data_IF_914913643147
#
_entry.id   IF_914913643147
#
_cell.length_a   1.000
_cell.length_b   1.000
_cell.length_c   1.000
_cell.angle_alpha   90.00
_cell.angle_beta   90.00
_cell.angle_gamma   90.00
#
_symmetry.space_group_name_H-M   'P 1'
#
loop_
_entity.id
_entity.type
_entity.pdbx_description
1 polymer ?
#
# COMPACT_ATOMS: atom_id res chain seq x y z
N UNK A 1 -5.22 1.50 -10.43
CA UNK A 1 -6.30 1.40 -9.19
C UNK A 1 -5.82 2.28 -8.71
N UNK A 2 -5.69 3.25 -7.80
CA UNK A 2 -5.07 3.89 -7.13
C UNK A 2 -6.14 4.16 -5.76
N UNK A 3 -6.17 3.55 -4.35
CA UNK A 3 -7.01 4.49 -3.21
C UNK A 3 -6.78 5.33 -2.90
N UNK A 4 -6.61 6.01 -2.47
CA UNK A 4 -6.42 7.26 -1.45
C UNK A 4 -6.62 7.24 -0.12
N UNK A 5 -6.17 7.94 0.47
CA UNK A 5 -5.97 7.57 1.86
C UNK A 5 -6.30 9.04 2.85
N UNK A 6 -6.59 8.60 3.82
CA UNK A 6 -6.63 9.69 4.79
C UNK A 6 -5.56 10.61 5.37
N UNK A 7 -5.93 12.11 5.81
CA UNK A 7 -4.76 12.97 5.88
C UNK A 7 -3.68 12.53 6.98
N UNK A 8 -2.33 12.23 6.09
CA UNK A 8 -1.26 11.95 6.92
C UNK A 8 -0.37 10.67 6.72
N UNK A 9 -1.35 9.56 5.68
CA UNK A 9 0.03 8.88 5.05
C UNK A 9 -0.89 8.07 3.89
N UNK A 10 -0.47 7.78 2.84
CA UNK A 10 -0.84 7.42 1.65
C UNK A 10 -0.11 5.73 1.50
N UNK A 11 -0.34 4.79 1.49
CA UNK A 11 -0.56 3.18 0.92
C UNK A 11 -1.05 3.04 -0.42
N UNK A 12 0.00 2.84 -1.32
CA UNK A 12 -0.26 2.26 -2.86
C UNK A 12 -0.16 1.20 -3.02
N UNK A 13 -1.09 -0.19 -3.43
CA UNK A 13 -0.55 -1.21 -4.53
C UNK A 13 -0.51 -0.71 -5.77
N UNK A 14 0.63 -0.90 -6.67
CA UNK A 14 0.63 -0.31 -8.22
C UNK A 14 0.76 -1.57 -8.79
N UNK A 15 -0.28 -2.18 -9.32
CA UNK A 15 -0.45 -3.23 -10.56
C UNK A 15 0.04 -2.70 -12.02
N UNK A 16 1.51 -3.36 -12.41
CA UNK A 16 1.60 -2.29 -13.35
C UNK A 16 2.61 -1.47 -13.45
N UNK A 17 3.00 -1.12 -14.46
CA UNK A 17 4.53 -0.03 -14.27
C UNK A 17 3.56 1.15 -14.39
N UNK A 18 3.02 2.05 -13.58
CA UNK A 18 1.91 3.27 -13.29
C UNK A 18 3.22 3.96 -12.33
N UNK A 19 3.54 5.20 -12.62
CA UNK A 19 3.95 6.49 -11.73
C UNK A 19 3.26 6.80 -10.80
N UNK A 20 3.57 6.83 -9.40
CA UNK A 20 2.84 7.53 -8.39
C UNK A 20 3.11 8.87 -8.48
N UNK A 21 2.79 9.80 -7.72
CA UNK A 21 2.53 11.48 -7.68
C UNK A 21 2.24 11.57 -6.50
N UNK A 22 2.55 11.53 -5.39
CA UNK A 22 1.94 11.43 -4.06
C UNK A 22 2.50 13.24 -3.77
N UNK A 23 1.39 13.88 -3.05
CA UNK A 23 1.79 15.32 -2.89
C UNK A 23 1.49 15.14 -1.13
N UNK A 24 2.13 16.18 -0.71
CA UNK A 24 1.39 16.36 0.95
C UNK A 24 2.09 17.90 0.09
N UNK A 25 0.70 18.70 0.45
CA UNK A 25 0.31 20.16 0.94
C UNK A 25 -0.01 20.96 2.34
N UNK A 26 0.92 21.52 2.78
CA UNK A 26 0.85 22.26 4.04
C UNK A 26 0.41 23.47 3.91
N UNK A 27 -0.38 23.91 4.21
CA UNK A 27 -1.28 25.41 4.10
C UNK A 27 -0.12 26.13 4.63
N UNK A 28 -0.43 27.70 4.71
CA UNK A 28 0.29 28.61 5.65
C UNK A 28 -0.22 28.69 7.39
N UNK A 29 -1.64 28.25 7.27
CA UNK A 29 -2.03 28.41 8.69
C UNK A 29 -2.00 26.68 9.24
N UNK A 30 -1.88 25.84 9.03
CA UNK A 30 -1.61 25.09 9.01
C UNK A 30 0.30 24.25 9.74
N UNK A 31 0.01 25.56 10.62
CA UNK A 31 1.69 25.72 11.88
C UNK A 31 1.46 24.26 12.80
N UNK A 32 2.43 23.88 13.15
CA UNK A 32 3.22 22.68 13.91
C UNK A 32 2.16 21.06 12.94
N UNK A 33 2.10 21.26 12.33
CA UNK A 33 1.58 20.05 11.56
C UNK A 33 2.88 18.34 11.53
N UNK A 34 2.50 17.85 11.34
CA UNK A 34 3.35 16.54 11.72
C UNK A 34 3.10 15.17 10.59
N UNK A 35 3.44 15.01 9.37
CA UNK A 35 3.10 14.72 8.27
C UNK A 35 4.26 13.99 7.73
N UNK A 36 3.53 12.60 7.24
CA UNK A 36 4.38 11.72 7.16
C UNK A 36 3.56 10.82 5.40
N UNK A 37 4.51 11.08 4.63
CA UNK A 37 3.74 10.07 3.25
C UNK A 37 4.50 9.00 3.57
N UNK A 38 4.33 8.01 3.15
CA UNK A 38 4.64 6.59 2.77
C UNK A 38 4.23 5.70 1.66
N UNK A 39 5.11 5.22 0.49
CA UNK A 39 4.16 4.63 -0.54
C UNK A 39 5.07 3.23 -0.21
N UNK A 40 4.36 2.01 -0.09
CA UNK A 40 5.20 0.71 -0.15
C UNK A 40 4.60 0.11 -1.56
N UNK A 41 5.07 -0.59 -2.46
CA UNK A 41 5.15 -0.90 -3.38
C UNK A 41 5.48 -2.44 -3.82
N UNK A 42 4.46 -3.26 -3.69
CA UNK A 42 4.79 -4.49 -3.89
C UNK A 42 4.93 -5.20 -5.27
N UNK A 43 5.72 -5.60 -5.57
CA UNK A 43 6.21 -6.06 -7.37
C UNK A 43 5.73 -7.74 -7.53
N UNK A 44 4.66 -8.04 -7.77
CA UNK A 44 4.06 -9.20 -8.38
C UNK A 44 4.41 -9.65 -9.53
N UNK A 45 5.55 -9.58 -10.39
CA UNK A 45 6.15 -9.94 -11.25
C UNK A 45 7.74 -8.98 -11.48
N UNK A 46 8.52 -10.15 -12.54
CA UNK A 46 9.57 -9.83 -12.64
C UNK A 46 9.77 -8.61 -13.49
N UNK A 47 9.06 -8.35 -14.32
CA UNK A 47 8.89 -7.25 -15.14
C UNK A 47 7.89 -6.01 -15.09
N UNK A 48 7.63 -5.96 -13.74
CA UNK A 48 6.96 -4.69 -13.00
C UNK A 48 7.99 -3.47 -12.47
N UNK A 49 7.31 -2.53 -12.46
CA UNK A 49 8.31 -1.39 -12.42
C UNK A 49 7.15 -0.16 -11.62
N UNK A 50 8.04 0.01 -10.00
CA UNK A 50 7.13 0.58 -9.55
C UNK A 50 7.83 1.95 -9.47
N UNK A 51 7.44 3.28 -9.70
CA UNK A 51 8.41 4.23 -10.12
C UNK A 51 6.94 5.52 -8.91
N UNK A 52 7.75 6.15 -7.85
CA UNK A 52 7.40 7.10 -7.20
C UNK A 52 7.96 8.04 -7.12
N UNK A 53 7.29 9.50 -6.73
CA UNK A 53 7.59 10.48 -7.27
C UNK A 53 6.67 11.66 -6.38
N UNK A 54 6.91 11.07 -4.57
CA UNK A 54 6.44 12.21 -4.11
C UNK A 54 7.02 13.25 -3.89
N UNK A 55 5.91 14.33 -3.88
CA UNK A 55 6.34 15.75 -3.67
C UNK A 55 5.77 16.28 -1.97
N UNK A 56 6.43 17.46 -1.82
CA UNK A 56 6.10 18.26 -0.72
C UNK A 56 6.04 20.02 -1.57
N UNK A 57 4.77 20.21 -1.13
CA UNK A 57 4.67 22.14 -0.84
C UNK A 57 4.63 22.25 0.51
N UNK A 58 5.14 23.00 0.64
CA UNK A 58 5.20 23.73 2.24
C UNK A 58 5.00 24.90 2.14
N UNK A 59 4.10 25.42 3.03
CA UNK A 59 3.56 26.82 3.22
C UNK A 59 3.91 27.54 4.35
N UNK A 60 3.94 26.59 5.44
CA UNK A 60 4.32 27.26 6.76
C UNK A 60 5.80 26.73 7.15
N UNK A 61 6.15 27.89 8.60
CA UNK A 61 7.58 27.43 8.94
C UNK A 61 7.73 26.20 9.55
N UNK A 62 6.64 26.66 10.82
CA UNK A 62 6.80 25.17 12.12
C UNK A 62 6.18 24.54 12.00
N UNK A 63 6.28 23.07 10.77
CA UNK A 63 6.04 21.80 10.35
C UNK A 63 7.53 21.04 10.69
N UNK A 64 6.89 19.47 10.57
CA UNK A 64 7.73 18.60 10.09
C UNK A 64 7.24 17.88 8.88
N UNK A 65 7.35 17.35 7.97
CA UNK A 65 7.19 16.18 6.69
C UNK A 65 8.44 16.49 6.13
N UNK A 66 7.85 15.08 6.14
CA UNK A 66 8.74 13.62 5.42
C UNK A 66 7.93 12.89 4.32
N UNK A 67 9.22 12.28 3.61
CA UNK A 67 8.13 11.12 2.60
C UNK A 67 9.13 9.88 2.93
N UNK A 68 8.77 8.72 1.92
CA UNK A 68 9.26 7.28 2.46
C UNK A 68 8.59 6.74 0.98
N UNK A 69 9.25 5.96 0.17
CA UNK A 69 8.64 5.05 -0.52
C UNK A 69 10.14 3.96 -1.00
N UNK A 70 9.05 2.64 -0.77
CA UNK A 70 10.01 1.27 -0.95
C UNK A 70 8.96 0.57 -1.92
N UNK A 71 10.01 -0.02 -2.97
CA UNK A 71 9.02 -1.00 -3.95
C UNK A 71 10.20 -2.30 -3.53
N UNK A 72 9.63 -3.72 -3.57
CA UNK A 72 9.73 -5.16 -3.23
C UNK A 72 9.53 -6.22 -4.16
N UNK A 73 9.81 -7.21 -4.80
CA UNK A 73 9.25 -8.09 -5.15
C UNK A 73 8.48 -9.04 -4.17
N UNK A 74 7.81 -9.60 -4.89
CA UNK A 74 7.20 -10.95 -3.56
C UNK A 74 8.61 -11.59 -3.30
N UNK A 75 8.75 -11.91 -1.71
CA UNK A 75 9.46 -13.14 -1.16
C UNK A 75 9.93 -14.16 -1.84
N UNK A 76 10.61 -14.88 -2.51
CA UNK A 76 10.28 -16.39 -3.39
C UNK A 76 10.18 -17.24 -2.44
N UNK A 77 11.12 -16.89 -1.22
CA UNK A 77 11.42 -18.04 0.27
C UNK A 77 10.00 -17.45 0.67
N UNK A 78 9.17 -16.91 1.05
CA UNK A 78 7.81 -16.78 1.98
C UNK A 78 6.65 -17.51 0.62
N UNK A 79 7.03 -17.05 -0.74
CA UNK A 79 5.74 -18.04 -1.56
C UNK A 79 6.27 -19.29 -1.91
N UNK A 80 7.28 -19.86 -1.66
CA UNK A 80 7.70 -21.35 -1.41
C UNK A 80 7.04 -21.75 -0.61
N UNK A 81 7.54 -21.30 0.70
CA UNK A 81 7.08 -21.62 2.20
C UNK A 81 5.67 -22.20 2.39
N UNK A 82 4.77 -21.30 1.63
CA UNK A 82 3.25 -21.38 1.97
C UNK A 82 3.12 -21.86 0.71
N UNK A 83 3.64 -22.65 -0.33
CA UNK A 83 3.15 -23.72 -1.55
C UNK A 83 3.35 -24.77 -1.05
N UNK A 84 5.01 -24.86 0.09
CA UNK A 84 5.20 -26.40 0.94
C UNK A 84 3.95 -27.01 1.89
N UNK A 85 3.56 -25.61 2.37
CA UNK A 85 1.78 -25.82 3.08
C UNK A 85 0.84 -26.69 2.99
N UNK A 86 1.13 -26.68 0.92
CA UNK A 86 -0.48 -27.13 0.61
C UNK A 86 -0.92 -26.05 -0.19
N UNK A 87 -0.52 -24.84 -0.68
CA UNK A 87 -1.18 -23.98 -1.62
C UNK A 87 -0.71 -23.75 -2.54
N UNK A 88 -1.45 -23.64 -3.53
CA UNK A 88 -1.24 -23.15 -4.63
C UNK A 88 -0.42 -21.98 -4.83
N UNK A 89 -0.07 -21.75 -5.69
CA UNK A 89 0.70 -20.43 -6.79
C UNK A 89 0.30 -19.45 -6.73
N UNK A 90 -1.08 -19.67 -7.01
CA UNK A 90 -2.36 -18.43 -6.53
C UNK A 90 -2.13 -17.64 -5.48
N UNK A 91 -2.50 -18.55 -4.79
CA UNK A 91 -3.18 -18.67 -3.36
C UNK A 91 -2.06 -18.39 -2.51
N UNK A 92 -0.35 -18.24 -2.74
CA UNK A 92 0.32 -18.15 -2.10
C UNK A 92 0.54 -16.66 -1.93
N UNK A 93 0.72 -16.53 -3.84
CA UNK A 93 0.44 -15.09 -3.94
C UNK A 93 -0.05 -14.22 -3.57
N UNK A 94 -1.40 -14.82 -3.26
CA UNK A 94 -2.34 -13.89 -3.14
C UNK A 94 -2.46 -13.60 -1.36
N UNK A 95 -2.48 -14.53 -0.61
CA UNK A 95 -2.18 -14.39 0.38
C UNK A 95 -0.52 -13.67 1.30
N UNK A 96 0.19 -13.46 -0.01
CA UNK A 96 1.15 -12.59 0.62
C UNK A 96 0.71 -10.88 0.11
N UNK A 97 -0.10 -10.53 -1.14
CA UNK A 97 -0.34 -9.34 -1.07
C UNK A 97 -1.46 -9.22 -0.31
N UNK A 98 -2.29 -10.08 0.63
CA UNK A 98 -3.30 -10.04 1.85
C UNK A 98 -2.91 -9.22 2.79
N UNK A 99 -1.69 -9.70 3.26
CA UNK A 99 -0.89 -9.61 4.27
C UNK A 99 0.12 -8.29 4.43
N UNK A 100 0.41 -8.31 3.34
CA UNK A 100 1.15 -6.69 2.64
C UNK A 100 0.30 -5.18 2.70
N UNK A 101 -1.21 -5.87 2.43
CA UNK A 101 -2.17 -4.65 2.45
C UNK A 101 -2.76 -4.66 3.86
N UNK A 102 -2.85 -5.63 4.44
CA UNK A 102 -3.61 -5.97 5.97
C UNK A 102 -3.16 -4.83 6.59
N UNK A 103 -1.69 -4.49 6.98
CA UNK A 103 -1.02 -3.49 7.74
C UNK A 103 -1.64 -2.19 7.29
N UNK A 104 -2.01 -1.77 6.32
CA UNK A 104 -2.56 -0.49 5.66
C UNK A 104 -3.92 -0.58 5.85
N UNK A 105 -5.12 -1.42 5.84
CA UNK A 105 -6.16 -1.18 6.10
C UNK A 105 -6.57 -1.89 7.68
N UNK A 106 -5.57 -1.69 8.05
CA UNK A 106 -5.67 -2.42 9.61
C UNK A 106 -5.73 -0.56 9.96
N UNK A 107 -5.32 -0.02 9.40
CA UNK A 107 -5.38 1.55 10.10
C UNK A 107 -6.70 2.55 10.09
N UNK A 108 -7.30 1.93 8.94
CA UNK A 108 -8.64 2.72 8.22
C UNK A 108 -9.59 2.03 9.51
N UNK A 109 -9.93 3.52 10.23
CA UNK A 109 -10.80 3.56 11.66
C UNK A 109 -12.52 2.58 11.47
N UNK A 110 -12.62 3.14 10.38
CA UNK A 110 -14.17 2.71 10.00
C UNK A 110 -14.10 1.34 9.33
N UNK A 111 -14.80 0.53 10.39
CA UNK A 111 -14.73 -0.64 9.91
C UNK A 111 -15.49 -1.09 8.77
N UNK A 112 -16.83 -0.67 8.23
CA UNK A 112 -17.45 -0.72 7.08
C UNK A 112 -16.32 -0.43 6.11
N UNK A 113 -15.90 0.35 5.63
CA UNK A 113 -14.84 0.50 4.93
C UNK A 113 -13.44 -0.37 4.61
N UNK A 114 -12.75 -0.95 5.71
CA UNK A 114 -12.08 -2.29 6.29
C UNK A 114 -12.99 -3.21 5.43
N UNK A 115 -14.00 -3.86 5.60
CA UNK A 115 -14.59 -4.51 5.02
C UNK A 115 -14.59 -4.47 3.43
N UNK A 116 -15.24 -4.00 2.87
CA UNK A 116 -15.65 -3.20 1.26
C UNK A 116 -14.10 -3.21 0.91
N UNK A 117 -12.96 -2.72 1.49
CA UNK A 117 -11.69 -2.82 0.84
C UNK A 117 -11.04 -4.29 0.65
N UNK A 118 -11.29 -5.28 1.91
CA UNK A 118 -10.95 -6.59 2.04
C UNK A 118 -11.79 -7.52 1.12
N UNK A 119 -12.63 -6.96 1.40
CA UNK A 119 -13.63 -8.12 0.25
C UNK A 119 -12.93 -8.02 -1.22
N UNK A 120 -13.26 -6.43 -1.50
CA UNK A 120 -12.36 -5.89 -2.68
C UNK A 120 -11.23 -6.55 -3.35
N UNK A 121 -10.56 -6.88 -1.90
CA UNK A 121 -8.91 -7.91 -2.44
C UNK A 121 -9.69 -8.91 -2.97
N UNK A 122 -9.93 -9.71 -1.44
CA UNK A 122 -10.55 -11.23 -1.84
C UNK A 122 -11.10 -11.62 -3.24
N UNK A 123 -11.79 -10.71 -4.13
CA UNK A 123 -12.61 -11.34 -4.98
C UNK A 123 -11.41 -10.64 -6.21
N UNK A 124 -10.69 -9.87 -6.06
CA UNK A 124 -9.87 -9.58 -6.79
C UNK A 124 -8.68 -10.49 -7.47
N UNK A 125 -8.23 -11.55 -6.03
CA UNK A 125 -7.38 -12.52 -5.88
C UNK A 125 -7.69 -14.32 -5.91
N UNK A 126 -9.24 -13.82 -5.98
CA UNK A 126 -10.00 -15.26 -5.96
C UNK A 126 -9.83 -16.21 -4.75
N UNK A 127 -9.09 -15.21 -3.66
CA UNK A 127 -9.26 -15.67 -2.15
C UNK A 127 -10.54 -15.93 -1.68
N UNK A 128 -10.51 -17.94 -1.59
CA UNK A 128 -11.78 -18.34 -0.71
C UNK A 128 -11.23 -17.99 0.82
N UNK A 129 -12.34 -17.69 1.43
CA UNK A 129 -12.36 -17.28 2.72
C UNK A 129 -12.00 -18.32 3.78
N UNK A 130 -11.37 -18.73 4.27
CA UNK A 130 -10.57 -20.16 5.14
C UNK A 130 -12.19 -20.06 6.51
N UNK A 131 -12.55 -20.96 6.02
CA UNK A 131 -13.70 -20.93 6.82
C UNK A 131 -13.05 -21.61 8.37
#
# INVERSE_FOLDING_TARGET
MSIGSSPGSGYFTIYLSAPFNGMIKILKDAQNSNDFLQQDSLMLSQDAKANAIPGLEIEANEVKASHGATAKPVDPEQKFYLMSRGLSEEQAEAMVVTGFLARTIEKIPDEKLRRVILQAVEDKFQIVPSI
#
